data_IF_490359625664
#
_entry.id   IF_490359625664
#
_cell.length_a   1.000
_cell.length_b   1.000
_cell.length_c   1.000
_cell.angle_alpha   90.00
_cell.angle_beta   90.00
_cell.angle_gamma   90.00
#
_symmetry.space_group_name_H-M   'P 1'
#
loop_
_entity.id
_entity.type
_entity.pdbx_description
1 polymer ?
#
# COMPACT_ATOMS: atom_id res chain seq x y z
N UNK A 1 55.46 -8.79 25.78
CA UNK A 1 54.55 -7.13 25.01
C UNK A 1 52.95 -7.17 24.97
N UNK A 2 52.66 -6.09 25.47
CA UNK A 2 50.95 -6.19 25.81
C UNK A 2 49.82 -7.19 25.45
N UNK A 3 49.51 -7.19 26.74
CA UNK A 3 48.03 -6.80 26.69
C UNK A 3 46.63 -6.18 25.88
N UNK A 4 45.44 -6.58 26.10
CA UNK A 4 44.35 -6.58 25.03
C UNK A 4 43.32 -5.87 24.93
N UNK A 5 42.40 -5.73 23.96
CA UNK A 5 40.84 -5.33 23.94
C UNK A 5 39.74 -5.82 23.56
N UNK A 6 39.10 -5.93 24.78
CA UNK A 6 38.01 -6.32 25.57
C UNK A 6 36.98 -4.63 25.33
N UNK A 7 36.30 -4.00 24.97
CA UNK A 7 35.05 -3.17 25.08
C UNK A 7 33.69 -3.91 24.34
N UNK A 8 33.05 -4.73 24.82
CA UNK A 8 31.62 -4.78 25.51
C UNK A 8 30.81 -2.84 24.84
N UNK A 9 29.67 -3.34 23.86
CA UNK A 9 28.59 -2.74 23.65
C UNK A 9 27.20 -3.03 23.27
N UNK A 10 26.79 -4.06 23.76
CA UNK A 10 24.94 -4.15 24.29
C UNK A 10 24.10 -2.87 24.97
N UNK A 11 23.88 -1.93 24.44
CA UNK A 11 22.71 -1.18 24.63
C UNK A 11 21.77 -0.92 24.14
N UNK A 12 20.72 -1.60 24.57
CA UNK A 12 19.60 -1.18 23.81
C UNK A 12 19.03 0.32 24.89
N UNK A 13 18.61 1.50 24.18
CA UNK A 13 18.15 2.43 24.58
C UNK A 13 16.84 3.27 23.83
N UNK A 14 15.99 3.54 24.30
CA UNK A 14 14.48 3.68 23.81
C UNK A 14 15.04 5.00 22.79
N UNK A 15 14.03 5.62 21.51
CA UNK A 15 14.36 6.40 21.08
C UNK A 15 14.33 6.30 19.41
N UNK A 16 14.35 5.05 18.40
CA UNK A 16 14.85 5.38 17.17
C UNK A 16 13.50 5.97 16.97
N UNK A 17 13.12 7.34 16.32
CA UNK A 17 12.61 7.33 15.21
C UNK A 17 12.88 6.48 13.76
N UNK A 18 12.18 5.90 13.55
CA UNK A 18 12.65 5.32 12.19
C UNK A 18 13.05 6.20 11.08
N UNK A 19 14.18 6.14 10.23
CA UNK A 19 14.76 6.63 9.63
C UNK A 19 14.19 6.76 8.52
N UNK A 20 13.28 7.87 7.92
CA UNK A 20 14.16 8.92 6.49
C UNK A 20 12.68 8.04 5.60
N UNK A 21 12.12 8.63 4.62
CA UNK A 21 11.78 8.74 3.77
C UNK A 21 12.12 8.33 2.13
N UNK A 22 13.22 7.52 2.34
CA UNK A 22 14.25 7.26 1.87
C UNK A 22 13.79 6.54 0.17
N UNK A 23 13.56 6.71 -0.58
CA UNK A 23 14.28 6.57 -2.09
C UNK A 23 13.20 5.37 -2.81
N UNK A 24 11.74 5.41 -2.61
CA UNK A 24 11.06 4.70 -3.73
C UNK A 24 11.47 4.53 -4.83
N UNK A 25 11.60 3.52 -5.81
CA UNK A 25 12.15 3.20 -6.58
C UNK A 25 11.84 3.98 -7.82
N UNK A 26 12.76 4.56 -8.73
CA UNK A 26 11.93 5.17 -10.31
C UNK A 26 11.79 4.29 -11.17
N UNK A 27 11.90 2.87 -11.05
CA UNK A 27 11.46 1.41 -12.16
C UNK A 27 9.56 1.05 -12.18
N UNK A 28 9.12 0.69 -13.04
CA UNK A 28 8.28 0.43 -13.21
C UNK A 28 8.28 -0.74 -12.31
N UNK A 29 6.52 -1.31 -11.88
CA UNK A 29 6.18 -2.56 -11.24
C UNK A 29 4.71 -2.12 -10.89
N UNK A 30 5.01 -3.11 -9.26
CA UNK A 30 3.47 -2.79 -8.55
C UNK A 30 3.61 -2.79 -7.15
N UNK A 31 2.67 -2.04 -6.29
CA UNK A 31 3.45 -1.67 -5.06
C UNK A 31 1.70 -1.96 -4.48
N UNK A 32 1.87 -2.24 -3.01
CA UNK A 32 0.21 -1.99 -2.00
C UNK A 32 0.49 -1.35 -0.89
N UNK A 33 -0.57 -0.29 -1.08
CA UNK A 33 -0.85 0.76 -0.01
C UNK A 33 -1.47 -0.01 0.86
N UNK A 34 -1.65 0.40 2.51
CA UNK A 34 -2.36 0.05 3.55
C UNK A 34 -3.03 1.50 3.88
N UNK A 35 -4.11 1.32 3.81
CA UNK A 35 -4.66 2.67 4.26
C UNK A 35 -5.78 2.35 4.99
N UNK A 36 -6.07 3.02 5.96
CA UNK A 36 -6.76 2.98 7.33
C UNK A 36 -7.94 3.89 7.34
N UNK A 37 -9.36 3.94 7.07
CA UNK A 37 -10.09 4.81 7.04
C UNK A 37 -10.96 4.48 8.39
N UNK A 38 -10.83 6.12 9.09
CA UNK A 38 -11.44 6.43 10.43
C UNK A 38 -12.93 6.91 10.26
N UNK A 39 -13.38 6.55 8.75
CA UNK A 39 -15.04 6.88 8.87
C UNK A 39 -15.20 6.35 7.28
N UNK A 40 -16.84 5.75 7.94
CA UNK A 40 -17.17 5.39 6.24
C UNK A 40 -17.19 6.37 4.94
N UNK A 41 -16.59 5.73 3.52
CA UNK A 41 -15.91 6.17 2.72
C UNK A 41 -17.17 6.20 1.52
N UNK A 42 -17.97 6.96 1.58
CA UNK A 42 -18.66 6.25 -0.20
C UNK A 42 -18.00 6.14 -1.39
N UNK A 43 -18.34 5.62 -2.29
CA UNK A 43 -16.92 5.41 -3.50
C UNK A 43 -17.95 4.76 -4.63
N UNK A 44 -17.77 5.32 -5.64
CA UNK A 44 -18.55 5.19 -6.83
C UNK A 44 -17.46 4.62 -7.58
N UNK A 45 -17.29 3.51 -8.61
CA UNK A 45 -17.30 2.41 -9.48
C UNK A 45 -17.80 2.19 -10.83
N UNK A 46 -16.94 3.47 -11.96
CA UNK A 46 -17.70 3.47 -13.60
C UNK A 46 -19.02 2.51 -13.74
N UNK A 47 -19.68 2.67 -13.62
CA UNK A 47 -20.51 1.90 -14.30
C UNK A 47 -21.44 1.08 -13.11
N UNK A 48 -21.23 1.61 -12.07
CA UNK A 48 -22.13 0.73 -10.59
C UNK A 48 -22.76 1.72 -9.63
N UNK A 49 -23.54 1.64 -9.44
CA UNK A 49 -23.98 2.13 -8.21
C UNK A 49 -22.78 2.38 -6.82
N UNK A 50 -23.10 3.56 -6.73
CA UNK A 50 -22.22 4.04 -5.27
C UNK A 50 -22.09 3.40 -4.00
N UNK A 51 -20.87 2.72 -3.58
CA UNK A 51 -21.09 1.83 -2.70
C UNK A 51 -20.44 2.59 -0.96
N UNK A 52 -20.86 2.13 -0.16
CA UNK A 52 -19.93 2.24 1.18
C UNK A 52 -19.27 1.66 1.72
N UNK A 53 -17.86 2.04 1.64
CA UNK A 53 -16.75 1.06 2.41
C UNK A 53 -16.66 1.80 3.75
N UNK A 54 -17.25 0.97 4.87
CA UNK A 54 -17.07 1.07 6.41
C UNK A 54 -15.41 1.35 6.90
N UNK A 55 -15.26 2.03 7.72
CA UNK A 55 -13.98 2.51 8.66
C UNK A 55 -13.33 0.99 9.11
N UNK A 56 -11.85 0.94 8.64
CA UNK A 56 -11.27 -0.05 8.45
C UNK A 56 -9.92 0.00 8.07
N UNK A 57 -9.34 -0.99 7.73
CA UNK A 57 -7.57 -1.12 6.78
C UNK A 57 -8.10 -1.92 5.94
N UNK A 58 -7.46 -1.20 4.82
CA UNK A 58 -7.53 -1.30 3.31
C UNK A 58 -6.31 -1.91 2.85
N UNK A 59 -5.85 -2.59 1.59
CA UNK A 59 -5.10 -3.19 1.12
C UNK A 59 -5.38 -2.53 -0.27
N UNK A 60 -4.82 -2.27 -1.33
CA UNK A 60 -4.67 -1.55 -2.41
C UNK A 60 -3.75 -2.23 -3.19
N UNK A 61 -3.73 -2.82 -4.50
CA UNK A 61 -2.92 -3.63 -5.21
C UNK A 61 -2.69 -2.56 -6.51
N UNK A 62 -1.80 -2.07 -6.79
CA UNK A 62 -1.80 -0.58 -8.43
C UNK A 62 -0.23 -1.09 -8.86
N UNK A 63 -0.61 -0.72 -9.90
CA UNK A 63 0.65 -0.88 -11.33
C UNK A 63 1.51 0.17 -11.14
N UNK A 64 2.53 0.56 -11.44
CA UNK A 64 2.97 1.96 -11.60
C UNK A 64 4.06 1.61 -12.62
N UNK A 65 3.31 1.36 -14.22
CA UNK A 65 4.27 1.39 -15.71
C UNK A 65 4.23 2.71 -16.35
N UNK A 66 3.77 3.96 -15.62
CA UNK A 66 3.87 5.29 -16.71
C UNK A 66 5.74 6.34 -15.90
N UNK A 67 5.99 7.57 -16.32
CA UNK A 67 6.65 7.86 -16.42
C UNK A 67 7.35 8.42 -15.11
N UNK A 68 8.57 7.75 -14.54
CA UNK A 68 8.76 7.84 -12.84
C UNK A 68 8.24 6.78 -11.99
N UNK A 69 8.27 5.54 -13.12
CA UNK A 69 7.34 4.39 -12.24
C UNK A 69 7.13 4.78 -11.00
N UNK A 70 7.41 3.80 -10.19
CA UNK A 70 7.03 3.80 -8.20
C UNK A 70 6.91 4.40 -7.85
N UNK A 71 7.91 5.21 -7.61
CA UNK A 71 8.10 6.67 -7.07
C UNK A 71 6.80 7.96 -7.23
N UNK A 72 6.79 8.02 -8.67
CA UNK A 72 5.80 9.09 -8.87
C UNK A 72 4.75 8.57 -8.48
N UNK A 73 4.08 7.16 -9.03
CA UNK A 73 3.02 6.93 -9.12
C UNK A 73 2.31 6.50 -7.41
N UNK A 74 3.22 6.19 -6.78
CA UNK A 74 3.04 6.13 -5.12
C UNK A 74 3.10 7.75 -4.42
N UNK A 75 3.99 8.52 -5.13
CA UNK A 75 4.01 9.74 -3.94
C UNK A 75 2.66 10.92 -4.72
N UNK A 76 2.01 10.57 -5.85
CA UNK A 76 0.74 11.14 -6.59
C UNK A 76 -0.62 10.77 -5.42
N UNK A 77 0.03 9.13 -4.90
CA UNK A 77 -1.15 8.50 -4.14
C UNK A 77 -0.94 8.74 -2.82
N UNK A 78 0.07 10.02 -1.86
CA UNK A 78 0.16 9.82 -0.91
C UNK A 78 -0.20 11.34 -0.65
N UNK A 79 -0.08 12.22 -2.40
CA UNK A 79 -0.45 13.57 -1.41
C UNK A 79 -2.10 13.58 -1.70
N UNK A 80 -2.63 14.51 -0.32
CA UNK A 80 -3.81 14.82 -0.52
C UNK A 80 -4.69 15.90 -1.17
N UNK A 81 -4.40 16.64 -1.56
CA UNK A 81 -5.03 17.82 -2.39
C UNK A 81 -4.14 17.26 -4.24
N UNK A 82 -5.32 16.53 -5.02
CA UNK A 82 -5.58 16.49 -5.96
C UNK A 82 -6.45 16.25 -6.73
N UNK A 83 -6.44 16.22 -8.18
CA UNK A 83 -7.88 15.76 -8.91
C UNK A 83 -7.29 14.62 -8.99
N UNK A 84 -8.82 13.55 -8.79
CA UNK A 84 -9.09 12.17 -8.52
C UNK A 84 -9.40 11.27 -10.02
N UNK A 85 -8.15 11.23 -9.99
CA UNK A 85 -7.71 9.75 -11.21
C UNK A 85 -7.90 8.87 -11.06
N UNK A 86 -7.64 8.28 -10.39
CA UNK A 86 -8.00 6.83 -10.14
C UNK A 86 -8.86 6.31 -9.43
N UNK A 87 -9.35 4.93 -8.87
CA UNK A 87 -10.38 4.73 -8.10
C UNK A 87 -9.91 5.15 -6.26
N UNK A 88 -8.43 4.21 -6.35
CA UNK A 88 -7.63 4.59 -5.16
C UNK A 88 -7.36 6.04 -4.93
N UNK A 89 -7.98 7.06 -5.31
CA UNK A 89 -7.22 8.69 -5.03
C UNK A 89 -8.87 8.35 -3.88
N UNK A 90 -9.67 8.32 -4.60
CA UNK A 90 -11.06 8.40 -3.17
C UNK A 90 -10.46 7.80 -2.16
N UNK A 91 -10.01 7.02 -1.76
CA UNK A 91 -9.86 6.23 -0.28
C UNK A 91 -8.22 7.14 -0.02
N UNK A 92 -7.50 7.40 -0.39
CA UNK A 92 -6.09 8.43 -0.13
C UNK A 92 -6.28 9.85 0.35
N UNK A 93 -7.67 10.24 -0.79
CA UNK A 93 -7.52 11.32 -0.10
C UNK A 93 -8.54 11.77 1.47
N UNK A 94 -8.92 10.89 1.74
CA UNK A 94 -10.65 10.64 2.75
C UNK A 94 -9.51 9.66 4.11
N UNK A 95 -8.46 8.87 3.48
CA UNK A 95 -7.85 7.42 4.68
C UNK A 95 -6.67 8.20 4.50
N UNK A 96 -5.80 7.43 6.03
CA UNK A 96 -4.59 7.94 6.04
C UNK A 96 -4.07 6.65 5.47
N UNK A 97 -2.76 6.67 4.46
CA UNK A 97 -1.79 5.52 3.96
C UNK A 97 -0.90 5.72 5.22
N UNK A 98 -0.54 4.35 5.51
CA UNK A 98 0.56 4.18 6.64
C UNK A 98 1.41 3.09 6.40
N UNK A 99 1.34 2.43 5.53
CA UNK A 99 2.16 1.49 4.92
C UNK A 99 2.38 1.23 3.22
N UNK A 100 3.72 1.33 2.77
CA UNK A 100 4.22 0.93 1.35
C UNK A 100 4.82 -0.22 1.32
N UNK A 101 4.25 -0.81 0.02
CA UNK A 101 5.33 -2.15 -0.42
C UNK A 101 5.42 -1.52 -2.02
N UNK A 102 6.23 -1.37 -2.08
CA UNK A 102 7.14 -1.21 -3.85
C UNK A 102 7.96 -2.38 -4.26
N UNK A 103 6.95 -3.09 -5.01
CA UNK A 103 7.64 -3.92 -6.08
C UNK A 103 8.63 -3.81 -7.39
N UNK A 104 9.46 -3.01 -7.47
CA UNK A 104 10.36 -3.24 -8.87
C UNK A 104 10.30 -4.78 -9.79
N UNK A 105 9.14 -4.41 -11.49
CA UNK A 105 9.44 -5.57 -11.98
C UNK A 105 8.12 -6.20 -11.87
N UNK A 106 7.09 -6.16 -10.24
CA UNK A 106 6.11 -6.89 -10.14
C UNK A 106 5.17 -6.83 -10.95
N UNK A 107 4.13 -7.62 -10.49
CA UNK A 107 2.22 -7.33 -11.30
C UNK A 107 2.03 -7.37 -10.12
N UNK A 108 0.77 -6.08 -10.40
CA UNK A 108 -0.34 -5.69 -9.20
C UNK A 108 -1.44 -7.21 -9.13
N UNK A 109 -1.28 -8.18 -10.28
CA UNK A 109 -2.60 -9.15 -10.01
C UNK A 109 -1.96 -10.10 -9.39
N UNK A 110 -0.60 -10.39 -9.37
CA UNK A 110 0.30 -11.41 -8.63
C UNK A 110 0.43 -11.14 -6.98
N UNK A 111 0.23 -9.88 -7.01
CA UNK A 111 -0.03 -9.13 -5.35
C UNK A 111 -0.99 -9.56 -4.98
N UNK A 112 -2.66 -9.51 -5.47
CA UNK A 112 -3.93 -9.94 -5.07
C UNK A 112 -4.02 -11.17 -4.88
N UNK A 113 -3.34 -12.06 -5.97
CA UNK A 113 -3.23 -13.75 -5.74
C UNK A 113 -2.30 -14.12 -4.41
N UNK A 114 -1.45 -13.28 -3.79
CA UNK A 114 -0.82 -13.39 -3.21
C UNK A 114 -1.55 -13.20 -1.64
N UNK A 115 -2.55 -11.95 -1.72
CA UNK A 115 -3.24 -11.59 -0.73
C UNK A 115 -4.88 -12.17 -0.62
N UNK A 116 -5.37 -13.40 -1.76
CA UNK A 116 -6.11 -13.69 -2.20
C UNK A 116 -7.00 -14.38 -1.07
N UNK A 117 -6.56 -14.61 0.37
CA UNK A 117 -7.65 -14.90 1.50
C UNK A 117 -7.98 -13.96 1.84
N UNK A 118 -7.54 -13.23 2.27
CA UNK A 118 -8.47 -11.50 2.17
C UNK A 118 -9.82 -10.94 1.66
N UNK A 119 -10.60 -10.75 2.57
CA UNK A 119 -12.20 -10.39 1.66
C UNK A 119 -11.83 -9.28 0.68
N UNK A 120 -12.76 -9.57 -0.28
CA UNK A 120 -12.85 -8.41 -1.27
C UNK A 120 -13.75 -7.62 -1.11
N UNK A 121 -13.96 -6.47 -0.39
CA UNK A 121 -15.06 -5.77 0.15
C UNK A 121 -15.55 -4.92 -1.05
N UNK A 122 -14.95 -4.80 -2.42
CA UNK A 122 -15.91 -4.04 -3.29
C UNK A 122 -15.11 -4.35 -4.70
N UNK A 123 -16.32 -5.15 -5.18
CA UNK A 123 -15.55 -5.93 -6.49
C UNK A 123 -15.42 -5.05 -7.42
N UNK A 124 -14.72 -5.24 -8.40
CA UNK A 124 -14.19 -4.36 -9.74
C UNK A 124 -13.53 -3.08 -9.07
N UNK A 125 -13.16 -2.89 -7.71
CA UNK A 125 -12.50 -1.80 -7.68
C UNK A 125 -11.37 -1.80 -8.34
N UNK A 126 -10.77 -0.56 -8.71
CA UNK A 126 -9.56 -1.01 -9.41
C UNK A 126 -8.74 -1.72 -10.24
N UNK A 127 -10.17 -2.57 -10.95
CA UNK A 127 -10.10 -3.89 -11.47
C UNK A 127 -10.60 -3.67 -13.09
N UNK A 128 -11.14 -2.76 -13.45
CA UNK A 128 -11.55 -2.12 -14.59
C UNK A 128 -11.16 -2.46 -15.99
N UNK A 129 -9.82 -2.88 -15.99
CA UNK A 129 -9.11 -3.23 -17.13
C UNK A 129 -8.86 -4.90 -16.94
N UNK A 130 -8.43 -5.35 -15.86
CA UNK A 130 -8.43 -6.55 -15.42
C UNK A 130 -9.18 -7.90 -15.58
N UNK A 131 -9.21 -9.06 -16.16
CA UNK A 131 -10.57 -9.77 -16.14
C UNK A 131 -9.85 -11.06 -15.22
N UNK A 132 -8.69 -11.21 -14.46
CA UNK A 132 -8.75 -12.18 -13.51
C UNK A 132 -9.08 -12.11 -12.02
N UNK A 133 -8.61 -10.45 -11.65
CA UNK A 133 -8.81 -9.81 -10.29
C UNK A 133 -10.40 -9.71 -10.28
N UNK A 134 -10.95 -10.27 -9.00
CA UNK A 134 -12.71 -9.47 -8.81
C UNK A 134 -12.64 -8.14 -8.29
N UNK A 135 -11.21 -7.98 -7.86
CA UNK A 135 -10.72 -6.13 -7.30
C UNK A 135 -9.33 -6.51 -6.82
N UNK A 136 -8.41 -5.14 -7.38
CA UNK A 136 -7.21 -4.86 -5.95
C UNK A 136 -7.67 -4.11 -5.19
N UNK A 137 -8.87 -4.26 -4.57
CA UNK A 137 -8.80 -3.62 -2.96
C UNK A 137 -9.18 -4.69 -2.48
N UNK A 138 -8.80 -4.67 -1.22
CA UNK A 138 -9.03 -5.86 -0.34
C UNK A 138 -8.91 -5.79 1.34
N UNK A 139 -9.87 -6.03 2.15
CA UNK A 139 -10.23 -5.61 3.81
C UNK A 139 -8.71 -6.57 4.12
N UNK A 140 -7.94 -5.70 5.38
CA UNK A 140 -7.62 -5.90 5.73
C UNK A 140 -7.71 -6.15 7.84
N UNK A 141 -8.26 -7.15 7.97
CA UNK A 141 -8.69 -7.33 9.26
C UNK A 141 -7.61 -7.29 10.29
N UNK A 142 -8.12 -7.16 11.36
CA UNK A 142 -7.09 -6.80 12.82
C UNK A 142 -6.36 -8.53 12.91
N UNK A 143 -5.47 -8.66 13.44
CA UNK A 143 -4.36 -9.99 13.38
C UNK A 143 -4.18 -10.93 12.23
N UNK A 144 -4.54 -9.86 11.00
CA UNK A 144 -4.08 -10.55 9.72
C UNK A 144 -2.82 -10.28 9.19
N UNK A 145 -1.79 -11.12 9.29
CA UNK A 145 -0.51 -11.34 9.13
C UNK A 145 -0.49 -11.60 7.29
N UNK A 146 0.22 -10.42 6.46
CA UNK A 146 0.35 -10.15 5.22
C UNK A 146 1.15 -11.36 4.30
N UNK A 147 2.37 -11.73 5.02
CA UNK A 147 3.68 -12.20 3.93
C UNK A 147 4.13 -11.64 3.46
N UNK A 148 4.29 -10.11 3.52
CA UNK A 148 4.65 -9.42 2.35
C UNK A 148 6.07 -8.82 2.91
N UNK A 149 6.78 -9.30 4.05
CA UNK A 149 7.68 -8.48 4.65
C UNK A 149 7.16 -7.18 4.96
N UNK A 150 8.37 -6.49 5.61
CA UNK A 150 8.38 -4.98 5.82
C UNK A 150 7.95 -4.10 5.11
N UNK A 151 7.24 -3.14 5.28
CA UNK A 151 7.41 -2.40 4.09
C UNK A 151 8.33 -1.49 3.77
N UNK A 152 7.99 -0.65 2.89
CA UNK A 152 9.26 0.51 2.49
C UNK A 152 9.11 1.71 2.73
#
# INVERSE_FOLDING_TARGET
MDRPGTTIGSACAAGHTCESGASLPTLAGAYVLAIRLARPVRVTVAGRMAKTLPAGRYLYCGSARGPGGLRARIARHLRRRKTLRWHVDRLTTRGTVFAVWAIPGGDECDLVARLAALPVPLPGFGSSDCRRCRSHLLAWPEGVELGLGPPA
#
